data_IF_466632528196
#
_entry.id   IF_466632528196
#
_cell.length_a   1.000
_cell.length_b   1.000
_cell.length_c   1.000
_cell.angle_alpha   90.00
_cell.angle_beta   90.00
_cell.angle_gamma   90.00
#
_symmetry.space_group_name_H-M   'P 1'
#
loop_
_entity.id
_entity.type
_entity.pdbx_description
1 polymer ?
#
# COMPACT_ATOMS: atom_id res chain seq x y z
N UNK A 1 -11.39 32.26 -8.73
CA UNK A 1 -10.60 31.05 -9.36
C UNK A 1 -9.16 30.48 -9.30
N UNK A 2 -9.29 29.37 -8.82
CA UNK A 2 -7.91 28.72 -8.87
C UNK A 2 -7.84 27.93 -9.95
N UNK A 3 -6.34 27.80 -10.27
CA UNK A 3 -6.72 27.38 -11.09
C UNK A 3 -6.44 25.41 -11.61
N UNK A 4 -7.23 25.46 -10.97
CA UNK A 4 -7.59 23.74 -10.58
C UNK A 4 -8.73 23.08 -11.20
N UNK A 5 -8.36 21.80 -11.86
CA UNK A 5 -9.77 20.80 -11.68
C UNK A 5 -9.46 19.69 -11.12
N UNK A 6 -10.62 19.65 -10.77
CA UNK A 6 -10.81 17.98 -9.66
C UNK A 6 -11.26 17.30 -9.86
N UNK A 7 -10.55 15.75 -10.85
CA UNK A 7 -10.76 15.44 -11.75
C UNK A 7 -11.64 13.78 -10.96
N UNK A 8 -12.32 13.31 -10.93
CA UNK A 8 -12.65 12.31 -10.19
C UNK A 8 -13.19 11.07 -11.15
N UNK A 9 -12.95 9.80 -11.43
CA UNK A 9 -13.52 8.60 -11.54
C UNK A 9 -14.69 7.95 -11.13
N UNK A 10 -16.10 7.20 -11.24
CA UNK A 10 -16.73 6.61 -10.46
C UNK A 10 -17.06 5.69 -10.98
N UNK A 11 -17.78 4.70 -10.18
CA UNK A 11 -18.64 3.66 -10.38
C UNK A 11 -19.44 2.87 -9.70
N UNK A 12 -20.79 3.30 -8.99
CA UNK A 12 -21.85 2.69 -8.12
C UNK A 12 -20.47 2.97 -6.85
N UNK A 13 -20.66 4.56 -6.29
CA UNK A 13 -20.04 5.14 -5.26
C UNK A 13 -21.11 6.21 -4.62
N UNK A 14 -22.37 5.90 -4.61
CA UNK A 14 -23.46 6.68 -3.95
C UNK A 14 -23.42 6.67 -2.55
N UNK A 15 -22.74 6.37 -2.12
CA UNK A 15 -22.04 6.19 -0.26
C UNK A 15 -21.58 6.99 -0.06
N UNK A 16 -20.52 6.75 -0.85
CA UNK A 16 -18.86 8.31 -0.38
C UNK A 16 -18.92 9.27 -1.44
N UNK A 17 -19.74 8.85 -2.65
CA UNK A 17 -19.24 10.42 -3.38
C UNK A 17 -20.05 11.70 -3.10
N UNK A 18 -21.25 11.88 -2.38
CA UNK A 18 -21.78 12.86 -2.55
C UNK A 18 -21.08 13.23 -0.87
N UNK A 19 -20.23 12.63 0.11
CA UNK A 19 -19.56 13.49 1.12
C UNK A 19 -18.06 14.24 0.59
N UNK A 20 -17.03 13.28 -0.24
CA UNK A 20 -16.62 13.39 -1.27
C UNK A 20 -16.75 14.63 -2.07
N UNK A 21 -17.51 15.11 -3.04
CA UNK A 21 -18.14 16.13 -3.40
C UNK A 21 -18.35 17.40 -2.41
N UNK A 22 -19.47 17.27 -1.64
CA UNK A 22 -19.27 18.46 -0.93
C UNK A 22 -18.25 19.53 0.31
N UNK A 23 -17.68 18.33 0.39
CA UNK A 23 -16.06 18.80 0.85
C UNK A 23 -15.32 19.36 -0.30
N UNK A 24 -14.80 18.94 -1.33
CA UNK A 24 -14.43 19.47 -2.37
C UNK A 24 -15.79 20.99 -3.03
N UNK A 25 -16.81 20.83 -2.70
CA UNK A 25 -17.17 22.16 -3.35
C UNK A 25 -17.33 23.15 -2.99
N UNK A 26 -17.07 23.21 -1.73
CA UNK A 26 -16.47 24.43 -0.54
C UNK A 26 -15.32 25.32 -1.48
N UNK A 27 -14.58 24.87 -2.23
CA UNK A 27 -13.56 25.66 -2.89
C UNK A 27 -13.80 26.07 -4.15
N UNK A 28 -13.32 27.20 -4.83
CA UNK A 28 -13.29 27.33 -5.96
C UNK A 28 -12.77 26.12 -6.96
N UNK A 29 -13.16 25.59 -6.99
CA UNK A 29 -12.63 24.57 -8.06
C UNK A 29 -13.45 23.77 -9.14
N UNK A 30 -13.00 23.75 -10.21
CA UNK A 30 -13.73 23.09 -11.13
C UNK A 30 -13.78 21.61 -10.93
N UNK A 31 -14.94 21.40 -10.63
CA UNK A 31 -15.04 19.38 -10.07
C UNK A 31 -15.40 19.27 -11.83
N UNK A 32 -14.63 17.92 -11.99
CA UNK A 32 -15.29 16.83 -12.80
C UNK A 32 -15.46 15.19 -12.75
N UNK A 33 -16.50 14.95 -12.83
CA UNK A 33 -17.16 13.43 -12.53
C UNK A 33 -16.86 12.45 -13.91
N UNK A 34 -16.11 11.84 -14.45
CA UNK A 34 -16.26 10.85 -15.33
C UNK A 34 -17.09 9.44 -14.86
N UNK A 35 -18.16 8.82 -14.94
CA UNK A 35 -18.89 7.82 -14.81
C UNK A 35 -18.19 7.37 -15.74
N UNK A 36 -17.97 5.52 -15.25
CA UNK A 36 -17.56 4.42 -15.44
C UNK A 36 -18.85 3.29 -16.01
N UNK A 37 -19.97 3.78 -16.06
CA UNK A 37 -21.10 2.65 -15.79
C UNK A 37 -21.79 2.28 -14.57
N UNK A 38 -22.06 3.42 -13.57
CA UNK A 38 -23.10 3.48 -12.52
C UNK A 38 -24.03 2.60 -12.91
N UNK A 39 -24.87 2.24 -12.22
CA UNK A 39 -26.15 1.65 -12.21
C UNK A 39 -27.21 2.08 -10.90
N UNK A 40 -26.28 2.85 -9.82
CA UNK A 40 -26.87 3.24 -8.63
C UNK A 40 -27.24 4.78 -8.68
N UNK A 41 -27.49 5.35 -7.82
CA UNK A 41 -28.13 7.05 -7.48
C UNK A 41 -26.24 7.70 -7.95
N UNK A 42 -25.28 7.43 -7.69
CA UNK A 42 -23.85 7.90 -7.99
C UNK A 42 -23.75 9.03 -8.86
N UNK A 43 -24.30 8.79 -10.47
CA UNK A 43 -24.30 9.71 -11.60
C UNK A 43 -25.64 11.00 -11.00
N UNK A 44 -26.65 10.49 -10.40
CA UNK A 44 -27.73 11.77 -10.02
C UNK A 44 -27.28 12.70 -8.52
N UNK A 45 -26.29 12.00 -7.84
CA UNK A 45 -25.96 12.80 -6.52
C UNK A 45 -24.90 13.43 -7.35
N UNK A 46 -23.64 13.02 -8.21
CA UNK A 46 -22.86 14.16 -8.69
C UNK A 46 -23.07 15.67 -9.14
N UNK A 47 -24.06 15.37 -10.41
CA UNK A 47 -25.31 16.56 -10.65
C UNK A 47 -25.39 17.60 -10.06
N UNK A 48 -25.87 16.96 -8.44
CA UNK A 48 -25.57 18.48 -7.74
C UNK A 48 -25.02 19.37 -7.16
N UNK A 49 -24.06 18.91 -7.48
CA UNK A 49 -22.27 19.37 -7.28
C UNK A 49 -21.69 19.86 -8.31
N UNK A 50 -21.90 19.57 -9.61
CA UNK A 50 -21.15 20.03 -11.01
C UNK A 50 -22.02 19.73 -12.07
N UNK A 51 -21.70 20.31 -13.13
CA UNK A 51 -22.70 19.85 -14.16
C UNK A 51 -21.63 19.23 -15.28
N UNK A 52 -20.64 19.33 -15.14
CA UNK A 52 -19.39 18.35 -15.57
C UNK A 52 -19.21 16.74 -15.35
N UNK A 53 -20.50 16.62 -15.48
CA UNK A 53 -20.52 15.26 -14.89
C UNK A 53 -20.52 14.16 -16.65
N UNK A 54 -19.76 13.33 -17.54
CA UNK A 54 -19.48 13.10 -18.63
C UNK A 54 -19.66 11.37 -18.14
N UNK A 55 -19.70 10.46 -19.54
CA UNK A 55 -19.91 9.31 -19.24
C UNK A 55 -18.55 8.62 -19.90
N UNK A 56 -17.60 7.59 -19.55
CA UNK A 56 -16.78 6.98 -20.47
C UNK A 56 -17.01 5.66 -20.04
N UNK A 57 -17.03 4.61 -21.68
CA UNK A 57 -17.10 3.02 -21.18
C UNK A 57 -15.86 2.55 -20.59
N UNK A 58 -16.19 1.35 -19.50
CA UNK A 58 -15.28 0.84 -18.78
C UNK A 58 -14.62 -0.10 -20.05
N UNK A 59 -13.51 -0.12 -20.12
CA UNK A 59 -12.58 -0.52 -21.21
C UNK A 59 -11.21 -1.72 -20.57
N UNK A 60 -11.60 -1.88 -19.20
CA UNK A 60 -10.38 -2.48 -18.25
C UNK A 60 -9.45 -1.67 -18.20
N UNK A 61 -9.49 0.02 -18.14
CA UNK A 61 -7.71 0.66 -17.91
C UNK A 61 -8.29 1.66 -17.07
N UNK A 62 -7.84 1.62 -16.09
CA UNK A 62 -8.13 3.45 -14.79
C UNK A 62 -7.05 4.17 -15.52
N UNK A 63 -5.85 4.21 -16.36
CA UNK A 63 -5.47 5.50 -17.12
C UNK A 63 -6.13 5.86 -18.04
N UNK A 64 -6.63 5.26 -19.07
CA UNK A 64 -7.39 5.92 -20.29
C UNK A 64 -9.04 6.61 -19.46
N UNK A 65 -9.80 5.84 -18.23
CA UNK A 65 -10.37 7.00 -17.71
C UNK A 65 -10.21 7.46 -17.02
N UNK A 66 -9.36 7.83 -16.62
CA UNK A 66 -8.43 9.16 -15.72
C UNK A 66 -8.21 10.39 -16.74
N UNK A 67 -7.89 9.86 -17.77
CA UNK A 67 -6.62 10.64 -19.29
C UNK A 67 -8.29 11.32 -19.73
N UNK A 68 -9.14 10.88 -19.89
CA UNK A 68 -10.29 10.80 -20.56
C UNK A 68 -11.04 12.05 -19.64
N UNK A 69 -11.51 11.92 -18.10
CA UNK A 69 -11.54 12.97 -17.30
C UNK A 69 -10.74 14.08 -17.30
N UNK A 70 -9.54 13.48 -17.17
CA UNK A 70 -8.44 14.93 -17.36
C UNK A 70 -8.90 15.76 -18.81
N UNK A 71 -8.90 15.44 -19.75
CA UNK A 71 -9.31 15.71 -20.95
C UNK A 71 -10.40 16.65 -20.99
N UNK A 72 -11.62 16.71 -20.19
CA UNK A 72 -12.02 17.65 -19.53
C UNK A 72 -11.78 18.76 -19.05
N UNK A 73 -10.81 19.04 -18.21
CA UNK A 73 -10.52 20.13 -17.54
C UNK A 73 -9.97 20.94 -17.97
N UNK A 74 -10.88 22.70 -17.76
CA UNK A 74 -10.74 23.63 -18.69
C UNK A 74 -9.48 24.42 -17.85
N UNK A 75 -9.50 23.85 -16.95
CA UNK A 75 -8.04 24.31 -15.98
C UNK A 75 -6.50 23.69 -16.07
N UNK A 76 -5.25 23.97 -16.06
CA UNK A 76 -4.29 23.27 -16.14
C UNK A 76 -3.90 22.45 -15.20
N UNK A 77 -3.81 22.83 -13.69
CA UNK A 77 -3.78 21.82 -12.64
C UNK A 77 -4.59 21.38 -12.41
N UNK A 78 -4.14 19.70 -12.27
CA UNK A 78 -5.01 18.31 -12.49
C UNK A 78 -4.93 18.33 -10.54
N UNK A 79 -6.01 17.80 -9.79
CA UNK A 79 -5.97 17.53 -8.52
C UNK A 79 -7.02 16.20 -8.80
N UNK A 80 -6.63 14.61 -8.80
CA UNK A 80 -7.34 13.93 -8.71
C UNK A 80 -7.44 13.18 -8.10
N UNK A 81 -8.91 12.82 -7.30
CA UNK A 81 -9.43 12.38 -6.04
C UNK A 81 -10.12 11.18 -6.08
N UNK A 82 -10.77 10.76 -5.71
CA UNK A 82 -11.29 9.07 -5.54
C UNK A 82 -12.22 9.21 -4.95
N UNK A 83 -13.56 8.28 -4.99
CA UNK A 83 -14.91 8.92 -4.97
C UNK A 83 -15.22 8.43 -3.16
N UNK A 84 -14.34 7.56 -2.39
CA UNK A 84 -13.86 7.27 -1.37
C UNK A 84 -13.34 7.83 -0.82
N UNK A 85 -12.62 9.63 -1.08
CA UNK A 85 -11.46 9.73 0.02
C UNK A 85 -12.51 10.83 0.01
N UNK A 86 -12.01 11.91 1.38
CA UNK A 86 -12.62 13.48 1.56
C UNK A 86 -11.46 14.50 2.01
N UNK A 87 -11.53 15.53 1.60
CA UNK A 87 -10.63 16.68 1.86
C UNK A 87 -10.69 17.02 3.61
N UNK A 88 -10.03 17.12 4.59
CA UNK A 88 -9.69 16.95 5.82
C UNK A 88 -10.30 18.33 6.37
N UNK A 89 -9.25 19.06 5.43
CA UNK A 89 -8.95 20.46 6.07
C UNK A 89 -10.05 21.33 5.68
N UNK A 90 -10.26 22.48 7.13
CA UNK A 90 -11.69 23.41 7.30
C UNK A 90 -11.16 24.73 6.52
N UNK A 91 -10.26 24.76 5.92
CA UNK A 91 -9.84 26.14 5.58
C UNK A 91 -11.20 26.80 4.66
N UNK A 92 -10.94 28.04 5.06
CA UNK A 92 -12.09 29.37 3.67
C UNK A 92 -11.38 29.33 2.62
N UNK A 93 -11.76 29.48 1.55
CA UNK A 93 -11.33 29.87 0.05
C UNK A 93 -10.21 30.89 -0.14
N UNK A 94 -10.03 31.58 0.63
CA UNK A 94 -8.61 32.25 0.78
C UNK A 94 -7.94 31.83 1.35
N UNK A 95 -8.06 30.87 2.86
CA UNK A 95 -6.83 29.80 2.83
C UNK A 95 -6.37 29.32 1.86
N UNK A 96 -7.07 28.15 1.68
CA UNK A 96 -6.90 27.04 0.43
C UNK A 96 -5.90 28.10 -0.90
N UNK A 97 -6.77 28.92 -0.70
CA UNK A 97 -5.67 29.87 -2.28
C UNK A 97 -4.41 30.14 -1.93
N UNK A 98 -4.25 30.80 -0.44
CA UNK A 98 -3.05 31.32 -0.21
C UNK A 98 -2.27 29.84 -0.06
N UNK A 99 -2.72 29.02 0.79
CA UNK A 99 -1.86 27.54 0.79
C UNK A 99 -1.31 26.86 -0.48
N UNK A 100 -2.58 26.81 -1.45
CA UNK A 100 -1.88 26.18 -3.16
C UNK A 100 -0.93 27.56 -3.84
N UNK A 101 -0.83 28.26 -3.64
CA UNK A 101 -0.26 29.15 -4.33
C UNK A 101 1.21 29.25 -4.41
N UNK A 102 2.25 28.72 -3.80
CA UNK A 102 3.29 28.09 -3.88
C UNK A 102 3.77 27.40 -4.71
N UNK A 103 2.24 26.28 -4.71
CA UNK A 103 2.69 24.85 -5.43
C UNK A 103 2.53 25.35 -7.43
N UNK A 104 1.90 26.22 -7.81
CA UNK A 104 1.59 26.68 -8.87
C UNK A 104 2.97 27.40 -10.13
N UNK A 105 4.19 27.30 -9.12
CA UNK A 105 5.18 27.48 -9.63
C UNK A 105 6.46 26.76 -10.23
N UNK A 106 5.51 25.17 -9.91
CA UNK A 106 5.78 23.64 -10.18
C UNK A 106 5.35 23.12 -10.91
N UNK A 107 5.87 23.20 -12.61
CA UNK A 107 4.31 23.08 -13.22
C UNK A 107 5.06 21.52 -13.92
N UNK A 108 6.00 21.39 -13.67
CA UNK A 108 7.76 20.29 -14.20
C UNK A 108 7.23 19.28 -13.28
N UNK A 109 6.83 19.63 -11.88
CA UNK A 109 6.81 18.28 -10.52
C UNK A 109 5.19 18.39 -10.59
N UNK A 110 5.33 16.76 -9.68
CA UNK A 110 4.12 16.40 -9.06
C UNK A 110 3.93 16.73 -7.83
N UNK A 111 2.15 16.95 -7.16
CA UNK A 111 2.42 17.18 -6.13
C UNK A 111 1.80 16.15 -5.21
N UNK A 112 2.33 15.92 -4.31
CA UNK A 112 1.93 14.40 -3.19
C UNK A 112 0.85 15.24 -2.27
N UNK A 113 -0.03 14.11 -2.13
CA UNK A 113 -1.25 14.72 -0.87
C UNK A 113 -0.93 13.56 -0.13
N UNK A 114 -1.48 13.84 1.48
CA UNK A 114 -1.48 12.87 2.42
C UNK A 114 -3.03 11.98 2.18
N UNK A 115 -2.72 10.54 2.03
CA UNK A 115 -4.11 9.80 2.53
C UNK A 115 -3.96 9.46 3.77
N UNK A 116 -5.36 9.64 4.75
CA UNK A 116 -5.16 9.24 5.79
C UNK A 116 -6.25 7.70 5.95
N UNK A 117 -5.12 6.98 6.33
CA UNK A 117 -6.17 5.44 6.10
C UNK A 117 -6.30 4.87 7.48
N UNK A 118 -7.63 5.08 8.25
CA UNK A 118 -7.88 4.28 9.52
C UNK A 118 -7.85 2.76 9.47
N UNK A 119 -6.96 2.44 10.53
CA UNK A 119 -7.05 0.58 11.02
C UNK A 119 -7.78 0.70 11.90
N UNK A 120 -9.15 -0.13 11.67
CA UNK A 120 -9.68 -0.99 12.62
C UNK A 120 -8.95 -1.80 13.21
N UNK A 121 -7.78 -1.79 13.69
CA UNK A 121 -7.65 -2.72 14.60
C UNK A 121 -7.38 -2.58 16.24
N UNK A 122 -7.70 -4.29 16.67
CA UNK A 122 -8.38 -4.18 18.35
C UNK A 122 -7.43 -3.69 19.12
N UNK A 123 -6.41 -3.31 19.16
CA UNK A 123 -5.76 -2.71 20.25
C UNK A 123 -4.53 -1.99 20.49
N UNK A 124 -4.49 -0.62 19.04
CA UNK A 124 -4.20 0.43 19.08
C UNK A 124 -5.55 0.83 17.46
N UNK A 125 -6.01 2.15 18.02
CA UNK A 125 -6.39 2.64 16.67
C UNK A 125 -4.72 3.34 15.83
N UNK A 126 -4.40 2.30 15.10
CA UNK A 126 -3.18 3.03 14.46
C UNK A 126 -4.25 3.60 13.11
N UNK A 127 -3.54 4.85 12.89
CA UNK A 127 -3.41 5.43 11.52
C UNK A 127 -2.32 5.71 10.78
N UNK A 128 -2.21 4.63 9.57
CA UNK A 128 -1.48 4.88 8.91
C UNK A 128 -1.40 5.95 7.39
N UNK A 129 -0.85 6.92 7.49
CA UNK A 129 -0.30 7.58 6.16
C UNK A 129 0.21 7.64 5.14
N UNK A 130 -0.35 7.76 3.91
CA UNK A 130 0.46 7.61 2.73
C UNK A 130 0.78 8.74 1.76
N UNK A 131 1.82 9.20 1.34
CA UNK A 131 1.92 9.82 0.58
C UNK A 131 1.52 9.80 -0.97
N UNK A 132 1.12 10.11 -2.08
CA UNK A 132 0.86 9.65 -3.45
C UNK A 132 0.25 10.71 -4.46
N UNK A 133 1.07 10.46 -5.26
CA UNK A 133 0.92 11.58 -6.41
C UNK A 133 -0.07 12.25 -6.76
N UNK A 134 -0.74 12.95 -6.90
CA UNK A 134 -2.39 12.98 -7.02
C UNK A 134 -2.53 14.76 -8.14
N UNK A 135 -1.33 15.71 -7.54
CA UNK A 135 -1.24 16.87 -8.42
C UNK A 135 -0.24 17.61 -9.53
N UNK A 136 -0.87 18.24 -10.63
CA UNK A 136 0.57 18.17 -11.14
C UNK A 136 -0.50 18.89 -12.35
N UNK A 137 0.17 19.81 -13.36
CA UNK A 137 0.04 20.22 -14.58
C UNK A 137 -0.36 19.89 -16.00
N UNK A 138 -1.41 19.53 -16.18
CA UNK A 138 -1.83 18.51 -17.59
C UNK A 138 -0.77 18.39 -18.71
N UNK A 139 -0.40 19.52 -19.12
CA UNK A 139 0.87 19.66 -20.30
C UNK A 139 1.99 19.07 -19.87
N UNK A 140 2.45 18.77 -19.23
CA UNK A 140 3.53 17.48 -18.56
C UNK A 140 3.09 16.50 -18.03
N UNK A 141 2.08 15.84 -17.33
CA UNK A 141 1.92 14.65 -17.00
C UNK A 141 0.86 14.16 -17.66
N UNK A 142 0.32 12.47 -17.63
CA UNK A 142 -0.55 11.56 -17.72
C UNK A 142 -0.60 10.85 -17.04
N UNK A 143 -1.74 10.00 -16.84
CA UNK A 143 -1.88 8.63 -16.50
C UNK A 143 -1.12 7.89 -17.08
N UNK A 144 -0.19 6.74 -16.45
CA UNK A 144 -0.17 5.29 -16.71
C UNK A 144 -0.10 4.13 -16.27
N UNK A 145 -0.01 2.98 -16.76
CA UNK A 145 -0.46 2.17 -15.99
C UNK A 145 -2.22 1.45 -16.49
N UNK A 146 -2.62 0.13 -16.82
CA UNK A 146 -3.83 -0.23 -16.82
C UNK A 146 -4.59 -0.05 -15.12
N UNK A 147 -3.73 -0.60 -14.43
CA UNK A 147 -4.09 -1.00 -12.74
C UNK A 147 -2.97 0.28 -12.04
N UNK A 148 -3.04 0.18 -10.73
CA UNK A 148 -2.26 0.79 -10.45
C UNK A 148 -1.32 1.85 -10.75
N UNK A 149 -2.56 2.92 -11.89
CA UNK A 149 -1.84 3.76 -12.81
C UNK A 149 -1.19 5.44 -11.71
N UNK A 150 -0.50 5.58 -12.38
CA UNK A 150 0.25 6.71 -11.79
C UNK A 150 0.48 8.06 -12.50
N UNK A 151 0.76 9.10 -12.44
CA UNK A 151 1.10 10.43 -12.92
C UNK A 151 2.23 10.16 -13.52
N UNK A 152 2.58 10.02 -15.01
CA UNK A 152 3.75 9.96 -15.50
C UNK A 152 4.26 11.29 -16.43
N UNK A 153 5.09 11.98 -16.73
CA UNK A 153 5.74 12.92 -17.56
C UNK A 153 5.77 12.25 -18.93
N UNK A 154 5.24 13.13 -19.85
CA UNK A 154 4.86 13.23 -20.73
C UNK A 154 5.88 12.89 -21.72
N UNK A 155 6.87 13.71 -21.79
CA UNK A 155 8.70 13.80 -21.82
C UNK A 155 8.94 12.54 -21.78
N UNK A 156 8.25 11.50 -20.83
CA UNK A 156 9.37 10.38 -20.23
C UNK A 156 10.57 11.14 -19.04
N UNK A 157 11.34 9.95 -18.47
CA UNK A 157 12.24 10.15 -17.67
C UNK A 157 11.55 10.16 -16.16
N UNK A 158 12.49 10.51 -15.45
CA UNK A 158 11.94 10.26 -13.41
C UNK A 158 11.14 11.73 -13.08
N UNK A 159 10.41 11.55 -12.11
CA UNK A 159 9.25 11.82 -11.71
C UNK A 159 9.88 12.95 -10.39
N UNK A 160 10.09 14.27 -10.44
CA UNK A 160 10.21 15.09 -9.20
C UNK A 160 8.98 15.42 -9.01
N UNK A 161 9.01 15.43 -7.21
CA UNK A 161 7.99 15.55 -6.46
C UNK A 161 7.88 16.53 -5.38
N UNK A 162 6.72 17.75 -5.02
CA UNK A 162 6.90 18.58 -3.78
C UNK A 162 5.72 17.90 -2.62
N UNK A 163 5.61 18.57 -1.59
CA UNK A 163 4.60 18.07 -1.21
C UNK A 163 3.45 19.23 -1.37
N UNK A 164 2.12 18.52 -1.71
CA UNK A 164 1.33 19.46 -1.76
C UNK A 164 0.12 19.26 -0.16
N UNK A 165 0.02 20.42 0.73
CA UNK A 165 -0.45 20.37 1.62
C UNK A 165 -1.88 20.41 1.85
N UNK A 166 -2.39 19.32 1.20
CA UNK A 166 -3.45 18.71 1.58
C UNK A 166 -3.87 17.24 2.00
N UNK A 167 -4.81 16.84 2.81
CA UNK A 167 -4.69 15.78 3.33
C UNK A 167 -6.28 15.54 3.06
N UNK A 168 -6.40 13.91 2.75
CA UNK A 168 -7.63 13.23 2.15
C UNK A 168 -7.80 12.42 3.41
N UNK A 169 -8.98 11.97 4.12
CA UNK A 169 -9.13 10.69 4.82
C UNK A 169 -9.86 9.86 4.27
N UNK A 170 -9.45 8.47 3.80
CA UNK A 170 -9.99 7.34 3.35
C UNK A 170 -10.74 6.81 3.58
N UNK A 171 -12.30 7.02 3.54
CA UNK A 171 -13.40 5.86 4.00
C UNK A 171 -13.38 4.72 3.65
N UNK A 172 -12.74 4.34 2.41
CA UNK A 172 -12.79 2.55 1.75
C UNK A 172 -11.72 1.62 2.97
N UNK A 173 -11.65 0.33 2.58
CA UNK A 173 -12.63 0.05 3.75
C UNK A 173 -11.75 -0.97 4.26
N UNK A 174 -12.50 -1.27 5.64
CA UNK A 174 -11.95 -2.36 6.33
C UNK A 174 -12.55 -3.61 6.19
N UNK A 175 -13.45 -3.91 5.25
CA UNK A 175 -14.37 -5.12 5.12
C UNK A 175 -13.47 -6.06 4.24
N UNK A 176 -12.65 -6.95 4.91
CA UNK A 176 -12.05 -8.08 4.03
C UNK A 176 -12.72 -8.96 2.85
N UNK A 177 -14.42 -8.54 2.35
CA UNK A 177 -14.87 -9.10 1.76
C UNK A 177 -14.62 -8.09 0.54
N UNK A 178 -14.73 -6.77 0.61
CA UNK A 178 -14.64 -5.94 -0.05
C UNK A 178 -13.10 -5.92 -1.23
N UNK A 179 -11.69 -5.95 -0.01
CA UNK A 179 -10.80 -6.06 -0.47
C UNK A 179 -10.63 -7.12 -1.58
N UNK A 180 -11.18 -8.42 -1.17
CA UNK A 180 -11.20 -9.38 -1.92
C UNK A 180 -11.96 -9.49 -3.06
N UNK A 181 -12.80 -8.80 -3.16
CA UNK A 181 -13.78 -8.23 -4.42
C UNK A 181 -12.79 -7.37 -5.22
N UNK A 182 -12.02 -6.65 -5.17
CA UNK A 182 -11.40 -5.70 -5.68
C UNK A 182 -10.12 -6.42 -6.00
N UNK A 183 -9.41 -7.13 -4.77
CA UNK A 183 -8.47 -8.05 -5.64
C UNK A 183 -8.23 -8.96 -6.80
N UNK A 184 -9.95 -9.50 -7.03
CA UNK A 184 -9.94 -10.55 -7.73
C UNK A 184 -10.34 -9.79 -9.13
N UNK A 185 -10.93 -8.51 -8.73
CA UNK A 185 -11.13 -7.80 -10.12
C UNK A 185 -9.91 -7.26 -10.59
N UNK A 186 -8.31 -6.87 -9.79
CA UNK A 186 -7.13 -6.26 -10.17
C UNK A 186 -6.30 -7.75 -11.17
N UNK A 187 -6.37 -8.79 -10.81
CA UNK A 187 -6.04 -9.95 -11.51
C UNK A 187 -6.26 -9.84 -12.43
N UNK A 188 -7.65 -10.18 -12.95
CA UNK A 188 -8.06 -10.35 -14.32
C UNK A 188 -7.39 -8.95 -15.39
N UNK A 189 -7.27 -7.56 -14.65
CA UNK A 189 -6.97 -6.34 -15.09
C UNK A 189 -5.28 -6.65 -15.29
N UNK A 190 -4.75 -7.34 -14.40
CA UNK A 190 -2.82 -7.54 -14.32
C UNK A 190 -2.37 -8.62 -15.44
N UNK A 191 -3.30 -9.36 -15.36
CA UNK A 191 -2.87 -10.79 -16.36
C UNK A 191 -2.88 -10.39 -17.65
N UNK A 192 -4.28 -9.21 -18.27
CA UNK A 192 -4.43 -8.48 -19.45
C UNK A 192 -3.02 -7.79 -20.02
N UNK A 193 -2.82 -6.98 -18.70
CA UNK A 193 -1.94 -5.98 -18.65
C UNK A 193 0.00 -6.56 -19.29
N UNK A 194 -0.20 -7.80 -18.67
CA UNK A 194 1.15 -8.96 -18.50
C UNK A 194 1.09 -9.19 -19.94
N UNK A 195 -0.18 -9.58 -20.42
CA UNK A 195 0.16 -10.20 -22.01
C UNK A 195 0.69 -8.99 -22.94
N UNK A 196 0.53 -7.58 -22.38
CA UNK A 196 0.67 -6.57 -23.33
C UNK A 196 2.28 -6.04 -23.28
N UNK A 197 2.96 -6.16 -21.70
CA UNK A 197 3.98 -6.00 -21.31
C UNK A 197 4.29 -6.89 -20.35
N UNK A 198 5.34 -7.90 -20.63
CA UNK A 198 5.77 -9.31 -19.78
C UNK A 198 6.72 -8.93 -19.20
N UNK A 199 7.74 -7.77 -19.26
CA UNK A 199 8.83 -7.40 -18.97
C UNK A 199 8.82 -6.56 -17.90
N UNK A 200 7.58 -6.17 -16.81
CA UNK A 200 7.84 -4.77 -16.19
C UNK A 200 7.58 -5.62 -14.51
N UNK A 201 8.53 -5.88 -14.26
CA UNK A 201 8.66 -6.46 -12.23
C UNK A 201 7.15 -5.68 -11.81
N UNK A 202 6.84 -4.40 -11.78
CA UNK A 202 5.44 -3.99 -10.97
C UNK A 202 4.03 -4.83 -11.15
N UNK A 203 4.33 -4.59 -12.76
CA UNK A 203 2.89 -5.80 -12.94
C UNK A 203 2.67 -6.98 -12.36
N UNK A 204 4.11 -7.67 -12.02
CA UNK A 204 4.51 -8.88 -11.26
C UNK A 204 4.10 -8.72 -9.76
N UNK A 205 4.58 -8.02 -9.41
CA UNK A 205 4.06 -6.84 -7.42
C UNK A 205 3.05 -7.23 -7.34
N UNK A 206 2.29 -6.55 -8.25
CA UNK A 206 0.79 -5.94 -8.33
C UNK A 206 -0.14 -7.13 -8.43
N UNK A 207 0.37 -8.24 -9.11
CA UNK A 207 -0.42 -9.54 -9.60
C UNK A 207 -0.21 -10.35 -8.07
N UNK A 208 1.00 -10.57 -7.26
CA UNK A 208 1.51 -11.23 -6.70
C UNK A 208 0.42 -10.74 -4.87
N UNK A 209 0.72 -9.55 -5.37
CA UNK A 209 0.01 -8.60 -3.88
C UNK A 209 -1.31 -8.89 -4.01
N UNK A 210 -2.14 -9.09 -5.20
CA UNK A 210 -3.74 -9.24 -5.59
C UNK A 210 -3.76 -10.57 -5.20
N UNK A 211 -3.01 -11.74 -5.63
CA UNK A 211 -3.16 -12.90 -4.76
C UNK A 211 -2.98 -13.09 -3.77
N UNK A 212 -1.84 -12.44 -3.05
CA UNK A 212 -2.08 -12.57 -1.42
C UNK A 212 -3.14 -12.39 -0.75
N UNK A 213 -3.75 -11.31 -1.01
CA UNK A 213 -5.01 -10.79 -0.15
C UNK A 213 -6.38 -11.79 -0.67
N UNK A 214 -6.02 -12.19 -1.68
CA UNK A 214 -7.59 -13.54 -2.42
C UNK A 214 -6.53 -14.47 -1.31
N UNK A 215 -5.55 -14.91 -0.68
CA UNK A 215 -4.93 -16.09 0.04
C UNK A 215 -4.78 -17.08 -0.71
N UNK A 216 -4.35 -17.03 -2.37
CA UNK A 216 -3.56 -18.04 -3.24
C UNK A 216 -2.21 -17.78 -2.90
N UNK A 217 -2.04 -18.29 -2.54
CA UNK A 217 -0.21 -18.01 -1.90
C UNK A 217 0.87 -19.14 -3.08
N UNK A 218 -0.01 -19.69 -3.87
CA UNK A 218 0.78 -20.17 -4.94
C UNK A 218 0.88 -18.97 -6.07
N UNK A 219 -0.53 -18.55 -6.15
CA UNK A 219 -0.11 -17.68 -7.47
C UNK A 219 0.41 -16.63 -6.86
N UNK A 220 0.57 -16.09 -5.72
CA UNK A 220 1.32 -15.11 -5.22
C UNK A 220 2.65 -15.11 -5.47
N UNK A 221 3.30 -16.61 -4.83
CA UNK A 221 4.89 -16.85 -5.35
C UNK A 221 5.08 -16.79 -6.43
N UNK A 222 4.33 -17.78 -7.43
CA UNK A 222 4.85 -17.55 -8.77
C UNK A 222 5.02 -16.24 -9.56
N UNK A 223 4.01 -15.41 -8.99
CA UNK A 223 4.28 -13.72 -9.54
C UNK A 223 5.32 -12.94 -9.11
N UNK A 224 5.67 -12.86 -7.44
CA UNK A 224 6.65 -12.81 -6.99
C UNK A 224 7.94 -13.52 -7.38
N UNK A 225 8.17 -14.50 -7.60
CA UNK A 225 9.01 -14.96 -8.60
C UNK A 225 9.34 -14.29 -9.75
N UNK A 226 8.88 -14.43 -10.96
CA UNK A 226 8.72 -13.88 -12.29
C UNK A 226 9.15 -12.57 -12.11
N UNK A 227 8.66 -11.55 -10.91
CA UNK A 227 8.76 -10.18 -10.93
C UNK A 227 10.08 -10.30 -10.46
N UNK A 228 10.76 -10.98 -9.88
CA UNK A 228 12.27 -11.09 -9.06
C UNK A 228 13.38 -11.79 -9.89
N UNK A 229 12.75 -12.40 -11.34
CA UNK A 229 13.72 -12.38 -12.11
C UNK A 229 13.89 -11.57 -13.52
N UNK A 230 13.61 -10.46 -13.30
CA UNK A 230 13.83 -9.66 -13.73
C UNK A 230 14.93 -8.59 -12.61
N UNK A 231 15.36 -7.62 -13.76
CA UNK A 231 16.42 -6.33 -13.38
C UNK A 231 15.84 -5.26 -12.64
N UNK A 232 16.02 -5.25 -11.18
CA UNK A 232 14.91 -4.47 -10.37
C UNK A 232 15.96 -4.04 -9.78
N UNK A 233 15.61 -2.53 -9.19
CA UNK A 233 16.74 -1.54 -8.13
C UNK A 233 15.70 -1.58 -6.83
N UNK A 234 16.80 -1.95 -5.81
CA UNK A 234 16.57 -2.75 -4.64
C UNK A 234 15.94 -1.86 -3.71
N UNK A 235 16.79 -0.47 -4.08
CA UNK A 235 16.09 0.56 -3.01
C UNK A 235 14.66 1.34 -3.26
N UNK A 236 13.91 0.64 -4.24
CA UNK A 236 12.50 0.85 -4.17
C UNK A 236 11.72 0.16 -3.46
N UNK A 237 10.42 0.53 -2.93
CA UNK A 237 9.61 0.13 -2.16
C UNK A 237 9.33 -1.17 -2.56
N UNK A 238 8.54 -0.90 -3.41
CA UNK A 238 7.66 -1.99 -4.20
C UNK A 238 8.77 -3.50 -4.49
N UNK A 239 10.21 -3.34 -4.73
CA UNK A 239 11.03 -4.24 -4.77
C UNK A 239 11.22 -4.97 -3.41
N UNK A 240 11.45 -4.40 -2.25
CA UNK A 240 11.35 -4.57 -0.83
C UNK A 240 10.03 -5.39 -0.28
N UNK A 241 9.21 -4.95 -0.50
CA UNK A 241 7.69 -5.52 -0.21
C UNK A 241 7.70 -6.87 -1.78
N UNK A 242 8.08 -6.57 -2.76
CA UNK A 242 8.30 -7.96 -3.00
C UNK A 242 9.28 -9.06 -2.59
N UNK A 243 10.23 -8.86 -2.46
CA UNK A 243 11.02 -9.55 -1.89
C UNK A 243 10.27 -10.25 -0.16
N UNK A 244 10.01 -9.32 0.49
CA UNK A 244 9.60 -9.96 1.94
C UNK A 244 8.28 -11.03 1.47
N UNK A 245 7.14 -9.99 0.58
CA UNK A 245 5.61 -11.17 0.26
C UNK A 245 6.54 -12.33 -0.43
N UNK A 246 7.59 -12.85 -1.47
CA UNK A 246 7.68 -13.65 -2.04
C UNK A 246 8.69 -14.71 -0.77
N UNK A 247 8.88 -14.23 0.09
CA UNK A 247 9.66 -15.12 1.27
C UNK A 247 8.77 -15.77 2.09
N UNK A 248 7.73 -15.00 2.83
CA UNK A 248 6.57 -15.15 3.37
C UNK A 248 5.75 -16.17 2.33
N UNK A 249 5.40 -16.23 1.53
CA UNK A 249 4.65 -16.64 0.24
C UNK A 249 5.43 -18.34 0.31
N UNK A 250 6.48 -18.14 0.46
CA UNK A 250 7.87 -19.61 0.32
C UNK A 250 7.26 -20.24 1.75
N UNK A 251 7.60 -19.38 2.96
CA UNK A 251 7.15 -20.12 4.00
C UNK A 251 5.96 -20.75 3.95
N UNK A 252 5.02 -19.90 3.91
CA UNK A 252 4.01 -20.49 3.84
C UNK A 252 3.41 -21.56 3.04
N UNK A 253 3.93 -22.05 1.67
CA UNK A 253 4.10 -23.03 0.75
C UNK A 253 4.80 -24.26 1.26
N UNK A 254 5.82 -23.79 2.68
CA UNK A 254 6.42 -24.76 3.18
C UNK A 254 8.17 -25.34 2.04
N UNK A 255 8.09 -24.22 1.44
CA UNK A 255 9.26 -24.16 0.67
C UNK A 255 10.81 -23.64 1.51
N UNK A 256 10.56 -24.83 2.21
CA UNK A 256 11.77 -23.77 3.16
C UNK A 256 13.32 -23.68 3.15
N UNK A 257 13.58 -24.68 1.77
CA UNK A 257 14.82 -25.12 1.35
C UNK A 257 15.26 -24.06 0.19
N UNK A 258 13.88 -23.24 -0.29
CA UNK A 258 14.07 -22.96 -1.58
C UNK A 258 14.43 -21.31 -0.85
N UNK A 259 13.63 -21.27 0.28
CA UNK A 259 13.52 -19.69 0.85
C UNK A 259 15.01 -19.46 1.31
N UNK A 260 15.90 -20.89 1.73
CA UNK A 260 17.45 -20.28 2.06
C UNK A 260 18.14 -19.37 1.09
N UNK A 261 17.94 -19.32 -0.55
CA UNK A 261 18.47 -18.80 -1.70
C UNK A 261 18.49 -17.15 -0.82
N UNK A 262 17.53 -16.70 -0.38
CA UNK A 262 17.97 -15.75 0.24
C UNK A 262 19.23 -15.01 0.60
N UNK A 263 19.25 -15.90 1.33
CA UNK A 263 21.22 -15.59 1.93
C UNK A 263 21.95 -14.77 1.24
N UNK A 264 21.40 -15.22 -0.33
CA UNK A 264 22.27 -14.46 -1.51
C UNK A 264 22.05 -12.79 -1.57
N UNK A 265 20.95 -12.60 -0.91
CA UNK A 265 20.34 -11.17 -1.35
C UNK A 265 20.48 -10.33 0.52
N UNK A 266 20.94 -11.27 1.52
CA UNK A 266 21.30 -10.69 2.69
C UNK A 266 21.78 -9.75 2.68
N UNK A 267 23.14 -8.86 2.13
CA UNK A 267 23.35 -7.81 2.34
C UNK A 267 22.81 -6.63 1.57
N UNK A 268 22.21 -7.12 0.66
CA UNK A 268 21.40 -6.13 -0.01
C UNK A 268 19.95 -5.53 0.67
N UNK A 269 19.65 -5.81 1.85
CA UNK A 269 18.32 -5.81 2.48
C UNK A 269 18.34 -5.86 3.72
N UNK A 270 19.41 -6.15 4.73
CA UNK A 270 19.51 -6.37 6.24
C UNK A 270 19.38 -4.98 6.83
N UNK A 271 19.66 -4.07 5.80
CA UNK A 271 18.95 -2.86 6.69
C UNK A 271 17.64 -2.78 7.24
N UNK A 272 16.75 -4.07 6.91
CA UNK A 272 15.54 -3.41 7.01
C UNK A 272 14.80 -4.78 8.31
N UNK A 273 14.45 -4.28 8.85
CA UNK A 273 14.08 -5.41 10.07
C UNK A 273 12.82 -6.25 9.60
N UNK A 274 12.07 -5.97 9.24
CA UNK A 274 10.96 -6.78 8.51
C UNK A 274 12.02 -7.78 7.62
N UNK A 275 12.74 -7.58 6.75
CA UNK A 275 13.70 -8.59 5.79
C UNK A 275 14.55 -9.71 6.98
N UNK A 276 15.51 -8.76 7.81
CA UNK A 276 15.95 -9.33 8.78
C UNK A 276 14.88 -10.24 10.01
N UNK A 277 14.01 -10.21 10.44
CA UNK A 277 12.81 -10.63 11.03
C UNK A 277 12.59 -12.43 10.01
N UNK A 278 12.29 -11.89 8.63
CA UNK A 278 11.97 -13.19 7.58
C UNK A 278 13.25 -13.45 7.39
N UNK A 279 14.70 -13.78 7.76
CA UNK A 279 15.52 -14.29 7.62
C UNK A 279 15.33 -15.13 9.05
N UNK A 280 15.07 -14.40 9.81
CA UNK A 280 15.13 -15.51 11.37
C UNK A 280 13.98 -16.43 11.08
N UNK A 281 12.87 -16.26 10.91
CA UNK A 281 11.72 -17.25 10.05
C UNK A 281 12.61 -18.47 8.46
N UNK A 282 12.85 -17.85 8.00
CA UNK A 282 13.33 -18.65 7.19
C UNK A 282 14.51 -19.85 7.57
N UNK A 283 15.40 -19.44 8.70
CA UNK A 283 16.43 -20.47 9.22
C UNK A 283 15.29 -21.24 9.85
N UNK A 284 14.89 -20.45 11.06
CA UNK A 284 13.82 -21.62 12.14
C UNK A 284 13.38 -22.59 11.25
N UNK A 285 12.39 -22.28 10.13
CA UNK A 285 11.99 -23.63 9.61
C UNK A 285 12.69 -24.24 8.44
N UNK A 286 13.89 -24.00 8.59
CA UNK A 286 15.11 -25.22 8.53
C UNK A 286 15.94 -25.53 9.12
N UNK A 287 15.24 -25.49 10.48
CA UNK A 287 15.77 -25.98 11.88
C UNK A 287 17.30 -25.74 12.31
N UNK A 288 18.06 -24.31 11.33
CA UNK A 288 19.25 -23.53 11.59
C UNK A 288 18.81 -22.84 13.30
N UNK A 289 18.32 -23.36 14.58
CA UNK A 289 17.99 -22.36 15.56
C UNK A 289 19.03 -21.40 16.45
N UNK A 290 20.45 -20.92 15.69
CA UNK A 290 20.94 -20.50 16.04
C UNK A 290 21.24 -19.08 15.21
N UNK A 291 21.13 -19.30 14.07
CA UNK A 291 20.89 -18.59 12.81
C UNK A 291 20.00 -17.95 12.95
N UNK A 292 18.67 -18.54 13.31
CA UNK A 292 17.42 -17.99 13.60
C UNK A 292 17.20 -16.88 15.04
N UNK A 293 17.97 -17.53 16.11
CA UNK A 293 17.99 -16.72 17.44
C UNK A 293 19.00 -15.36 17.04
N UNK A 294 19.95 -15.10 16.01
CA UNK A 294 20.85 -14.52 15.26
C UNK A 294 20.08 -13.45 15.10
N UNK A 295 19.53 -13.95 14.16
CA UNK A 295 18.51 -13.07 13.25
C UNK A 295 17.19 -12.39 13.71
N UNK A 296 16.65 -12.75 14.80
CA UNK A 296 15.48 -11.84 15.63
C UNK A 296 16.00 -11.15 16.65
N UNK A 297 17.62 -11.40 17.41
CA UNK A 297 17.74 -10.31 17.61
C UNK A 297 18.52 -9.19 17.44
N UNK A 298 19.31 -9.61 15.83
CA UNK A 298 19.23 -8.65 15.09
C UNK A 298 18.68 -7.54 14.19
N UNK A 299 17.37 -7.98 14.17
CA UNK A 299 16.33 -7.30 13.82
C UNK A 299 16.02 -6.28 14.71
N UNK A 300 16.27 -6.58 16.31
CA UNK A 300 15.98 -5.80 17.42
C UNK A 300 17.04 -4.31 17.24
N UNK A 301 17.65 -4.73 16.89
CA UNK A 301 18.89 -3.59 16.58
C UNK A 301 18.51 -2.96 14.87
N UNK A 302 17.57 -2.88 14.34
CA UNK A 302 17.24 -2.83 13.35
C UNK A 302 16.38 -1.67 13.13
N UNK A 303 16.42 -0.06 12.87
CA UNK A 303 15.20 0.96 13.35
C UNK A 303 14.22 0.77 12.37
N UNK A 304 14.66 0.49 10.85
CA UNK A 304 14.03 0.60 9.86
C UNK A 304 12.74 0.02 9.86
N UNK A 305 12.03 -0.12 9.77
CA UNK A 305 10.76 -1.24 9.43
C UNK A 305 8.93 -0.88 9.10
N UNK A 306 8.20 -1.69 8.30
CA UNK A 306 7.16 -1.77 7.98
C UNK A 306 6.34 -2.36 9.12
N UNK A 307 6.48 -3.09 9.39
CA UNK A 307 5.69 -4.35 10.42
C UNK A 307 6.00 -4.53 11.93
N UNK A 308 4.56 -3.94 12.41
CA UNK A 308 4.56 -3.41 13.98
C UNK A 308 5.48 -4.73 14.70
N UNK A 309 5.87 -4.81 15.57
CA UNK A 309 6.59 -5.50 16.04
C UNK A 309 7.62 -7.24 15.70
N UNK A 310 8.11 -6.57 14.24
CA UNK A 310 9.14 -7.04 14.09
C UNK A 310 10.96 -7.16 14.37
N UNK A 311 10.87 -6.16 15.40
CA UNK A 311 12.20 -5.07 16.25
C UNK A 311 11.59 -5.15 17.10
N UNK A 312 10.68 -5.70 17.77
CA UNK A 312 10.73 -6.21 19.29
C UNK A 312 9.64 -7.21 19.59
N UNK A 313 8.51 -7.51 19.58
CA UNK A 313 7.78 -8.32 20.60
C UNK A 313 7.77 -9.51 20.04
N UNK A 314 7.69 -9.61 18.48
CA UNK A 314 7.75 -10.73 17.43
C UNK A 314 8.88 -10.94 17.67
N UNK A 315 10.22 -10.33 17.42
CA UNK A 315 11.48 -10.77 17.06
C UNK A 315 11.64 -11.81 18.52
N UNK A 316 11.10 -11.24 19.91
CA UNK A 316 11.37 -11.90 20.75
C UNK A 316 11.10 -12.67 21.45
N UNK A 317 9.57 -12.96 20.78
CA UNK A 317 8.70 -13.82 20.96
C UNK A 317 9.32 -14.98 20.25
N UNK A 318 9.32 -14.94 18.53
CA UNK A 318 10.11 -16.22 18.13
C UNK A 318 11.60 -16.50 18.38
N UNK A 319 12.47 -15.94 19.08
CA UNK A 319 13.78 -16.54 20.25
C UNK A 319 13.38 -17.14 21.36
N UNK A 320 11.89 -16.51 21.89
CA UNK A 320 11.45 -17.46 22.76
C UNK A 320 10.90 -18.87 22.65
N UNK A 321 10.14 -19.05 21.96
CA UNK A 321 9.88 -20.09 21.41
C UNK A 321 10.75 -21.08 20.79
N UNK A 322 11.86 -20.70 20.68
CA UNK A 322 12.65 -21.57 19.68
C UNK A 322 13.43 -22.29 21.31
N UNK A 323 13.28 -21.72 22.57
CA UNK A 323 14.03 -21.88 23.98
C UNK A 323 13.16 -22.93 24.54
N UNK A 324 11.85 -22.39 24.32
CA UNK A 324 10.13 -23.10 24.67
C UNK A 324 10.99 -24.90 24.07
N UNK A 325 10.92 -24.72 22.76
CA UNK A 325 11.05 -25.64 22.25
C UNK A 325 12.20 -26.92 22.55
N UNK A 326 13.24 -26.42 22.59
CA UNK A 326 15.17 -26.50 22.98
C UNK A 326 14.21 -27.31 24.40
N UNK A 327 13.56 -27.07 25.35
CA UNK A 327 13.41 -27.31 26.77
C UNK A 327 14.04 -25.95 27.78
N UNK A 328 14.95 -25.15 27.04
CA UNK A 328 15.95 -24.30 27.70
C UNK A 328 14.80 -23.04 28.77
N UNK A 329 14.17 -23.38 29.40
CA UNK A 329 12.55 -22.62 30.00
C UNK A 329 12.95 -21.28 30.33
N UNK A 330 14.29 -21.40 31.46
CA UNK A 330 14.65 -20.08 31.69
C UNK A 330 15.23 -18.70 30.68
N UNK A 331 15.94 -19.37 29.79
CA UNK A 331 16.04 -18.63 28.54
C UNK A 331 14.62 -18.04 27.43
N UNK A 332 13.94 -19.07 27.47
CA UNK A 332 12.14 -18.79 26.85
C UNK A 332 11.87 -18.03 27.90
N UNK A 333 11.61 -17.84 29.17
CA UNK A 333 11.31 -16.81 29.87
C UNK A 333 11.94 -15.93 29.95
N UNK A 334 12.72 -15.77 29.75
CA UNK A 334 13.79 -14.06 29.87
C UNK A 334 13.32 -13.43 28.70
N UNK A 335 12.73 -13.79 27.28
CA UNK A 335 12.96 -13.75 26.04
C UNK A 335 11.21 -12.71 26.12
N UNK A 336 10.60 -13.89 26.80
CA UNK A 336 9.07 -13.83 26.27
C UNK A 336 8.40 -11.64 27.14
N UNK A 337 9.68 -12.54 28.75
CA UNK A 337 9.52 -11.03 29.16
C UNK A 337 10.01 -9.51 28.44
N UNK A 338 10.53 -10.13 27.57
CA UNK A 338 10.86 -8.58 26.82
C UNK A 338 9.73 -8.44 25.72
N UNK A 339 8.92 -9.19 25.80
CA UNK A 339 7.09 -9.27 24.47
C UNK A 339 6.47 -8.35 25.49
N UNK A 340 6.55 -7.72 26.46
CA UNK A 340 5.78 -6.69 27.40
C UNK A 340 4.33 -7.63 27.59
N UNK A 341 3.29 -6.59 26.87
CA UNK A 341 1.67 -7.04 27.07
C UNK A 341 1.44 -8.17 25.63
N UNK A 342 2.08 -8.45 25.07
CA UNK A 342 1.59 -9.75 23.39
C UNK A 342 1.99 -10.79 24.43
N UNK A 343 0.08 -11.47 23.86
CA UNK A 343 -0.55 -12.23 24.42
C UNK A 343 0.19 -13.63 24.66
N UNK A 344 0.22 -13.61 22.88
CA UNK A 344 1.14 -15.42 23.24
C UNK A 344 2.45 -15.37 24.03
N UNK A 345 2.81 -14.71 24.29
CA UNK A 345 4.33 -14.70 25.34
C UNK A 345 3.45 -14.76 27.03
N UNK A 346 2.70 -14.04 26.57
CA UNK A 346 2.10 -13.89 28.31
C UNK A 346 1.57 -15.88 28.28
N UNK A 347 0.86 -16.03 27.06
CA UNK A 347 0.51 -17.12 27.41
C UNK A 347 1.74 -18.37 27.62
N UNK A 348 2.78 -18.28 26.93
CA UNK A 348 4.12 -19.12 26.87
C UNK A 348 4.41 -18.45 28.38
N UNK A 349 4.81 -17.38 29.04
CA UNK A 349 5.11 -17.38 30.45
C UNK A 349 4.07 -18.53 31.21
N UNK A 350 2.97 -18.54 31.08
CA UNK A 350 1.79 -19.21 31.61
C UNK A 350 1.90 -20.74 32.16
N UNK A 351 2.72 -21.14 30.66
CA UNK A 351 2.80 -22.30 30.42
C UNK A 351 4.54 -22.63 31.46
N UNK A 352 5.31 -22.26 31.14
CA UNK A 352 6.40 -22.57 31.82
C UNK A 352 6.61 -22.19 33.02
N UNK A 353 6.14 -21.44 33.50
CA UNK A 353 5.77 -21.60 35.18
C UNK A 353 4.69 -22.55 35.83
N UNK A 354 4.13 -22.74 34.90
CA UNK A 354 2.88 -24.31 35.33
C UNK A 354 3.70 -25.67 35.17
N UNK A 355 4.76 -25.74 34.58
CA UNK A 355 5.51 -27.04 33.93
C UNK A 355 6.56 -27.18 35.29
N UNK A 356 7.04 -25.99 35.62
CA UNK A 356 8.65 -26.26 36.85
C UNK A 356 7.73 -26.16 38.54
N UNK A 357 6.49 -26.72 38.90
CA UNK A 357 5.74 -27.04 39.74
C UNK A 357 5.58 -28.58 39.89
N UNK A 358 6.10 -29.10 39.49
CA UNK A 358 6.35 -30.43 39.56
C UNK A 358 7.84 -31.28 39.70
#
# INVERSE_FOLDING_TARGET
MLPVSVCIITKNEEQYIGTCLEKLSRYDWEIIVTDTGSTDRTVEIAKRYTPNVFHFPWINDFSAARNYCISKASRCWILNVDCDEYLTCSDTPQEMKRRLSPCFQLPQQAGMIEIINPHASSINDTVSVEHIARFFHKDYYTYQGTVHEQPAPIAGGPVSYFSLPLSFYHAGYSDEAVLKKKAARNIQLLEQAILNNDKDPYLYYQLGQSHFVTGDARKACDAFEQGLSFEVDPNLQYVRTMVESYGYSLLQLKKYEQALQFEGIYETFCSHADFVFLMGLIYMNNAMFDEAIAQFLHATDVPDHSVDGVNSYLAYYNAGVIYECAGMAEEALGFYEKCGEYQPALEGMARLRKGNVT
#
